data_IF_909337891301
#
_entry.id   IF_909337891301
#
_cell.length_a   1.000
_cell.length_b   1.000
_cell.length_c   1.000
_cell.angle_alpha   90.00
_cell.angle_beta   90.00
_cell.angle_gamma   90.00
#
_symmetry.space_group_name_H-M   'P 1'
#
loop_
_entity.id
_entity.type
_entity.pdbx_description
1 polymer ?
#
# COMPACT_ATOMS: atom_id res chain seq x y z
N UNK A 1 -29.57 -31.02 -9.18
CA UNK A 1 -28.45 -29.81 -9.33
C UNK A 1 -28.45 -29.42 -7.63
N UNK A 2 -27.25 -28.87 -8.25
CA UNK A 2 -26.46 -27.65 -6.61
C UNK A 2 -26.28 -26.56 -7.62
N UNK A 3 -27.21 -25.69 -7.06
CA UNK A 3 -26.29 -23.98 -7.78
C UNK A 3 -25.21 -23.37 -6.59
N UNK A 4 -24.32 -23.29 -6.87
CA UNK A 4 -23.10 -23.12 -6.06
C UNK A 4 -23.39 -21.58 -6.11
N UNK A 5 -24.20 -21.55 -5.26
CA UNK A 5 -24.73 -19.73 -4.16
C UNK A 5 -23.15 -19.66 -4.08
N UNK A 6 -23.02 -18.10 -4.98
CA UNK A 6 -21.47 -17.36 -4.13
C UNK A 6 -21.73 -16.66 -3.30
N UNK A 7 -21.15 -16.86 -2.42
CA UNK A 7 -21.30 -16.23 -0.88
C UNK A 7 -21.59 -14.64 -0.91
N UNK A 8 -22.49 -14.43 -0.65
CA UNK A 8 -22.31 -13.28 -0.48
C UNK A 8 -21.68 -12.46 0.17
N UNK A 9 -20.84 -11.04 -0.09
CA UNK A 9 -19.98 -10.30 0.48
C UNK A 9 -20.86 -8.80 0.65
N UNK A 10 -21.03 -9.36 2.20
CA UNK A 10 -21.41 -8.00 3.17
C UNK A 10 -20.08 -7.70 4.48
N UNK A 11 -20.83 -6.20 4.40
CA UNK A 11 -19.58 -5.18 5.03
C UNK A 11 -20.23 -5.56 6.41
N UNK A 12 -19.86 -4.96 7.91
CA UNK A 12 -20.28 -4.69 8.81
C UNK A 12 -19.66 -3.84 9.01
N UNK A 13 -19.93 -2.28 9.85
CA UNK A 13 -19.42 -1.47 10.78
C UNK A 13 -19.01 -1.28 11.78
N UNK A 14 -18.29 -1.20 12.87
CA UNK A 14 -18.47 -1.23 14.16
C UNK A 14 -17.36 -0.12 14.90
N UNK A 15 -17.68 0.29 16.23
CA UNK A 15 -17.52 1.65 16.54
C UNK A 15 -16.74 1.00 17.76
N UNK A 16 -15.49 0.21 17.72
CA UNK A 16 -14.73 0.17 18.84
C UNK A 16 -14.17 1.34 20.12
N UNK A 17 -14.16 1.03 21.16
CA UNK A 17 -14.38 0.26 22.15
C UNK A 17 -15.92 -0.44 22.07
N UNK A 18 -17.09 0.75 22.16
CA UNK A 18 -18.39 0.57 22.07
C UNK A 18 -18.85 -0.45 21.99
N UNK A 19 -18.59 -0.90 21.01
CA UNK A 19 -19.56 -2.08 20.01
C UNK A 19 -18.74 -3.67 20.14
N UNK A 20 -17.98 -3.62 20.71
CA UNK A 20 -17.20 -5.06 20.69
C UNK A 20 -18.02 -6.03 21.36
N UNK A 21 -19.15 -5.68 21.92
CA UNK A 21 -20.14 -7.11 22.34
C UNK A 21 -21.04 -7.11 20.92
N UNK A 22 -21.51 -6.42 20.58
CA UNK A 22 -21.96 -6.81 19.36
C UNK A 22 -21.72 -7.71 18.25
N UNK A 23 -19.74 -7.20 18.54
CA UNK A 23 -19.36 -7.53 16.79
C UNK A 23 -18.99 -8.84 17.77
N UNK A 24 -18.77 -9.66 18.70
CA UNK A 24 -18.78 -10.94 19.41
C UNK A 24 -20.36 -11.44 18.97
N UNK A 25 -21.35 -10.92 19.51
CA UNK A 25 -22.64 -11.71 19.12
C UNK A 25 -22.70 -11.85 17.60
N UNK A 26 -22.49 -10.90 16.89
CA UNK A 26 -22.62 -11.17 15.25
C UNK A 26 -21.92 -11.95 14.95
N UNK A 27 -20.30 -11.99 14.79
CA UNK A 27 -19.81 -13.51 14.33
C UNK A 27 -20.09 -14.50 14.82
N UNK A 28 -20.31 -14.32 16.04
CA UNK A 28 -20.72 -16.00 16.86
C UNK A 28 -22.29 -16.83 15.85
N UNK A 29 -22.75 -15.51 15.93
CA UNK A 29 -24.26 -15.93 15.04
C UNK A 29 -24.03 -16.53 13.36
N UNK A 30 -22.73 -15.88 12.75
CA UNK A 30 -22.20 -16.17 11.85
C UNK A 30 -21.23 -17.40 10.99
N UNK A 31 -21.86 -18.45 10.20
CA UNK A 31 -21.09 -19.65 9.85
C UNK A 31 -19.30 -19.21 9.51
N UNK A 32 -18.98 -17.95 10.65
CA UNK A 32 -17.36 -17.74 10.19
C UNK A 32 -16.21 -19.08 10.61
N UNK A 33 -15.84 -19.57 9.76
CA UNK A 33 -14.72 -20.57 9.61
C UNK A 33 -13.19 -20.24 9.78
N UNK A 34 -12.74 -18.87 9.70
CA UNK A 34 -11.14 -17.89 10.09
C UNK A 34 -11.84 -16.80 9.61
N UNK A 35 -11.01 -15.66 11.13
CA UNK A 35 -10.75 -14.79 10.74
C UNK A 35 -9.10 -14.17 9.40
N UNK A 36 -9.74 -13.16 8.77
CA UNK A 36 -8.44 -12.83 7.97
C UNK A 36 -8.17 -11.03 8.71
N UNK A 37 -7.28 -10.91 9.07
CA UNK A 37 -6.67 -9.85 9.45
C UNK A 37 -5.70 -8.91 8.42
N UNK A 38 -6.07 -7.95 8.10
CA UNK A 38 -5.22 -7.17 6.53
C UNK A 38 -4.50 -6.01 6.77
N UNK A 39 -5.36 -5.14 7.64
CA UNK A 39 -4.70 -3.88 8.23
C UNK A 39 -4.41 -3.75 9.93
N UNK A 40 -3.55 -4.04 10.23
CA UNK A 40 -3.07 -3.85 11.85
C UNK A 40 -2.55 -2.47 12.04
N UNK A 41 -2.50 -1.35 11.26
CA UNK A 41 -1.78 -0.12 11.89
C UNK A 41 -3.46 0.67 12.43
N UNK A 42 -2.88 0.88 13.66
CA UNK A 42 -3.87 1.01 14.25
C UNK A 42 -5.05 0.42 14.87
N UNK A 43 -4.67 -1.28 14.64
CA UNK A 43 -6.28 -2.29 15.31
C UNK A 43 -6.14 -1.92 16.58
N UNK A 44 -7.25 -1.65 16.86
CA UNK A 44 -8.07 -2.19 18.20
C UNK A 44 -7.31 -3.15 19.07
N UNK A 45 -7.02 -2.94 20.09
CA UNK A 45 -6.28 -4.07 20.96
C UNK A 45 -7.60 -5.42 21.45
N UNK A 46 -8.72 -4.95 21.60
CA UNK A 46 -10.02 -6.14 21.34
C UNK A 46 -9.87 -6.66 20.43
N UNK A 47 -9.72 -6.45 18.84
CA UNK A 47 -9.07 -7.57 17.84
C UNK A 47 -7.94 -8.41 17.98
N UNK A 48 -7.06 -7.78 18.95
CA UNK A 48 -6.22 -8.87 18.99
C UNK A 48 -6.59 -10.45 19.58
N UNK A 49 -7.42 -10.24 20.39
CA UNK A 49 -8.17 -11.43 21.41
C UNK A 49 -9.26 -12.07 20.74
N UNK A 50 -9.30 -11.28 19.41
CA UNK A 50 -10.66 -11.86 18.93
C UNK A 50 -11.37 -13.22 18.48
N UNK A 51 -9.87 -13.94 17.98
CA UNK A 51 -9.80 -15.17 17.42
C UNK A 51 -9.81 -16.13 18.62
N UNK A 52 -9.20 -15.86 19.49
CA UNK A 52 -9.29 -16.30 20.70
C UNK A 52 -10.32 -16.91 21.60
N UNK A 53 -11.30 -15.37 21.86
CA UNK A 53 -12.86 -15.31 22.01
C UNK A 53 -13.75 -16.33 20.93
N UNK A 54 -13.66 -16.22 19.89
CA UNK A 54 -14.43 -17.08 18.88
C UNK A 54 -14.14 -18.49 18.97
N UNK A 55 -12.54 -18.57 19.42
CA UNK A 55 -12.23 -19.80 19.54
C UNK A 55 -11.92 -20.50 17.77
N UNK A 56 -11.70 -19.56 17.23
CA UNK A 56 -11.63 -19.53 15.23
C UNK A 56 -9.99 -19.46 14.89
N UNK A 57 -9.43 -20.56 14.09
CA UNK A 57 -8.42 -19.74 13.75
C UNK A 57 -7.87 -18.68 13.33
N UNK A 58 -7.13 -18.02 12.46
CA UNK A 58 -6.91 -16.82 12.04
C UNK A 58 -5.60 -17.21 10.96
N UNK A 59 -5.47 -16.42 10.12
CA UNK A 59 -4.48 -15.90 9.33
C UNK A 59 -4.16 -14.45 8.91
N UNK A 60 -2.84 -13.61 9.13
CA UNK A 60 -2.47 -12.40 8.58
C UNK A 60 -2.03 -12.46 7.11
N UNK A 61 -2.78 -11.42 6.70
CA UNK A 61 -2.39 -10.90 5.00
C UNK A 61 -1.88 -9.49 5.21
N UNK A 62 -0.67 -9.41 4.87
CA UNK A 62 0.19 -8.06 5.70
C UNK A 62 0.29 -7.24 4.73
N UNK A 63 -0.35 -5.91 4.67
CA UNK A 63 -0.42 -4.56 4.04
C UNK A 63 -0.23 -3.56 4.91
N UNK A 64 0.71 -3.64 5.77
CA UNK A 64 1.65 -3.00 6.19
C UNK A 64 2.34 -3.43 7.58
N UNK A 65 3.09 -2.63 7.69
CA UNK A 65 4.84 -2.88 8.35
C UNK A 65 4.41 -3.27 9.97
N UNK A 66 3.12 -2.71 10.45
CA UNK A 66 3.00 -3.07 11.77
C UNK A 66 3.19 -4.18 12.72
N UNK A 67 3.60 -5.49 12.41
CA UNK A 67 4.05 -6.46 13.13
C UNK A 67 5.88 -6.73 13.02
N UNK A 68 6.57 -5.04 12.21
CA UNK A 68 7.92 -5.21 12.47
C UNK A 68 7.98 -4.06 13.62
N UNK A 69 6.92 -3.32 14.34
CA UNK A 69 6.97 -2.24 14.93
C UNK A 69 7.67 -2.76 16.06
N UNK A 70 8.50 -2.17 16.96
CA UNK A 70 9.10 -3.06 18.11
C UNK A 70 8.18 -2.82 19.24
N UNK A 71 7.52 -1.61 19.20
CA UNK A 71 6.12 -1.26 20.81
C UNK A 71 4.94 -1.61 20.26
N UNK A 72 4.56 -1.85 19.44
CA UNK A 72 3.18 -2.04 18.72
C UNK A 72 2.51 -3.26 19.86
N UNK A 73 2.04 -2.43 21.07
CA UNK A 73 1.47 -3.90 22.14
C UNK A 73 1.97 -4.82 22.66
N UNK A 74 2.22 -5.04 23.36
CA UNK A 74 2.94 -6.40 24.56
C UNK A 74 2.21 -7.91 24.10
N UNK A 75 1.53 -7.85 23.04
CA UNK A 75 0.76 -8.99 22.40
C UNK A 75 0.64 -9.53 20.98
N UNK A 76 1.70 -8.77 20.05
CA UNK A 76 2.07 -8.52 18.51
C UNK A 76 2.56 -9.87 18.34
N UNK A 77 3.49 -9.85 18.86
CA UNK A 77 4.59 -11.19 18.79
C UNK A 77 3.59 -12.41 18.84
N UNK A 78 3.26 -12.41 20.06
CA UNK A 78 2.39 -13.45 20.72
C UNK A 78 1.08 -14.18 19.55
N UNK A 79 0.33 -12.65 19.27
CA UNK A 79 -0.42 -12.84 18.03
C UNK A 79 -0.27 -12.83 17.19
N UNK A 80 0.95 -12.66 16.22
CA UNK A 80 1.95 -13.22 14.75
C UNK A 80 2.63 -14.62 14.94
N UNK A 81 2.70 -15.56 16.16
CA UNK A 81 3.12 -16.80 17.16
C UNK A 81 1.92 -17.70 16.30
N UNK A 82 0.76 -17.12 17.10
CA UNK A 82 -0.44 -18.05 17.05
C UNK A 82 -1.45 -18.12 15.87
N UNK A 83 -1.05 -16.92 14.72
CA UNK A 83 -1.87 -16.72 13.93
C UNK A 83 -1.07 -18.59 12.92
N UNK A 84 -1.64 -19.17 12.13
CA UNK A 84 -1.79 -20.17 11.44
C UNK A 84 -0.85 -19.57 10.32
N UNK A 85 -1.05 -18.20 9.35
CA UNK A 85 -0.24 -18.05 8.80
C UNK A 85 0.51 -16.94 8.78
N UNK A 86 0.94 -16.08 7.98
CA UNK A 86 1.31 -14.42 8.02
C UNK A 86 1.77 -14.67 5.92
N UNK A 87 0.89 -14.16 5.35
CA UNK A 87 1.18 -14.15 4.14
C UNK A 87 1.73 -12.24 4.08
N UNK A 88 2.88 -12.03 2.82
CA UNK A 88 3.43 -11.18 2.54
C UNK A 88 3.36 -10.58 1.39
N UNK A 89 3.34 -9.69 0.76
CA UNK A 89 2.84 -9.48 -0.36
C UNK A 89 4.16 -9.39 -1.19
N UNK A 90 5.21 -9.18 -1.52
CA UNK A 90 6.78 -9.76 -1.70
C UNK A 90 7.85 -10.46 -1.03
N UNK A 91 8.23 -11.04 -1.77
CA UNK A 91 9.02 -12.30 -1.44
C UNK A 91 10.48 -11.40 -0.97
N UNK A 92 10.56 -10.70 -0.85
CA UNK A 92 11.73 -9.71 -0.79
C UNK A 92 11.80 -9.66 0.62
N UNK A 93 10.23 -9.09 1.13
CA UNK A 93 10.42 -8.96 2.56
C UNK A 93 10.59 -9.99 3.83
N UNK A 94 9.93 -11.29 3.29
CA UNK A 94 10.30 -12.82 3.87
C UNK A 94 11.85 -12.37 5.21
N UNK A 95 12.85 -11.92 4.52
CA UNK A 95 14.34 -11.87 5.88
C UNK A 95 14.09 -11.19 6.75
N UNK A 96 13.35 -9.71 6.33
CA UNK A 96 13.17 -9.13 7.16
C UNK A 96 11.84 -9.55 8.26
N UNK A 97 10.88 -9.69 7.53
CA UNK A 97 9.58 -10.39 8.56
C UNK A 97 10.46 -11.75 9.52
N UNK A 98 11.49 -12.58 9.22
CA UNK A 98 11.35 -13.64 9.52
C UNK A 98 12.75 -13.37 10.54
N UNK A 99 13.47 -12.34 10.46
CA UNK A 99 14.32 -11.85 11.78
C UNK A 99 13.27 -11.13 12.70
N UNK A 100 12.52 -10.83 12.74
CA UNK A 100 11.35 -10.38 13.77
C UNK A 100 10.38 -12.00 14.06
N UNK A 101 10.07 -11.79 13.58
CA UNK A 101 9.06 -13.29 13.96
C UNK A 101 9.66 -14.14 13.12
N UNK A 102 10.91 -15.26 13.90
CA UNK A 102 11.32 -16.45 13.64
C UNK A 102 10.33 -17.72 13.43
N UNK A 103 9.65 -17.49 14.91
CA UNK A 103 8.58 -18.89 14.97
C UNK A 103 7.11 -18.40 13.91
N UNK A 104 7.20 -17.74 13.60
CA UNK A 104 6.02 -17.39 12.43
C UNK A 104 5.68 -18.11 11.08
N UNK A 105 4.39 -18.81 10.83
CA UNK A 105 4.91 -19.40 9.30
C UNK A 105 4.43 -18.46 8.28
N UNK A 106 5.59 -17.91 8.04
CA UNK A 106 5.57 -17.32 6.97
C UNK A 106 5.58 -17.41 5.02
N UNK A 107 4.54 -16.93 4.42
CA UNK A 107 4.02 -17.59 3.24
C UNK A 107 4.30 -16.14 2.16
N UNK A 108 4.56 -15.92 0.94
CA UNK A 108 4.18 -15.30 -0.19
C UNK A 108 2.75 -15.29 -0.47
N UNK A 109 2.30 -14.42 -0.77
CA UNK A 109 1.07 -13.85 -1.22
C UNK A 109 1.35 -14.34 -2.87
N UNK A 110 0.02 -14.05 -3.50
CA UNK A 110 -0.08 -14.33 -5.01
C UNK A 110 0.44 -13.65 -5.91
N UNK A 111 0.93 -13.47 -6.64
CA UNK A 111 2.07 -12.91 -8.05
C UNK A 111 0.98 -11.83 -8.17
N UNK A 112 1.96 -10.65 -8.10
CA UNK A 112 1.46 -8.98 -8.14
C UNK A 112 1.03 -9.09 -9.56
N UNK A 113 0.35 -8.79 -9.86
CA UNK A 113 -0.38 -7.90 -11.31
C UNK A 113 0.80 -7.59 -11.82
N UNK A 114 1.34 -7.96 -13.39
CA UNK A 114 2.32 -7.68 -13.54
C UNK A 114 2.01 -5.80 -14.28
N UNK A 115 3.31 -5.41 -14.15
CA UNK A 115 3.07 -3.84 -14.26
C UNK A 115 3.19 -3.72 -15.92
N UNK A 116 2.55 -2.79 -16.49
CA UNK A 116 3.20 -2.19 -17.95
C UNK A 116 4.25 -1.66 -18.09
N UNK A 117 4.82 -1.42 -19.50
CA UNK A 117 6.06 -1.11 -19.76
C UNK A 117 6.19 0.06 -21.13
N UNK A 118 6.47 0.78 -21.05
CA UNK A 118 6.88 1.73 -22.01
C UNK A 118 8.19 1.90 -22.74
N UNK A 119 8.16 2.14 -24.18
CA UNK A 119 8.77 2.46 -25.16
C UNK A 119 9.36 3.90 -24.87
N UNK A 120 9.08 4.88 -24.52
CA UNK A 120 9.32 5.93 -24.21
C UNK A 120 9.82 6.51 -23.19
N UNK A 121 10.39 7.16 -22.90
CA UNK A 121 10.29 8.21 -21.57
C UNK A 121 9.76 8.98 -21.15
N UNK A 122 8.89 8.94 -20.02
CA UNK A 122 7.82 9.51 -19.36
C UNK A 122 8.25 11.03 -19.16
N UNK A 123 7.09 12.02 -20.01
CA UNK A 123 6.88 13.57 -19.63
C UNK A 123 5.92 13.80 -18.53
N UNK A 124 5.36 13.01 -18.41
CA UNK A 124 3.59 12.97 -16.88
C UNK A 124 3.88 12.26 -16.11
N UNK A 125 4.08 12.76 -14.98
CA UNK A 125 4.41 11.19 -13.97
C UNK A 125 3.23 11.26 -12.89
N UNK A 126 2.25 10.00 -12.34
CA UNK A 126 1.62 10.37 -11.48
C UNK A 126 2.35 10.02 -10.11
N UNK A 127 2.43 10.46 -8.55
CA UNK A 127 2.66 10.21 -8.09
C UNK A 127 1.80 9.07 -7.33
N UNK A 128 2.67 7.82 -7.20
CA UNK A 128 2.32 6.44 -6.81
C UNK A 128 1.95 6.34 -5.39
N UNK A 129 2.72 7.12 -4.54
CA UNK A 129 3.16 6.96 -2.79
C UNK A 129 1.98 7.11 -2.60
N UNK A 130 2.21 6.46 -0.89
CA UNK A 130 1.05 7.37 0.15
C UNK A 130 1.34 8.31 0.42
N UNK A 131 0.63 9.17 0.68
CA UNK A 131 1.92 10.58 1.13
C UNK A 131 0.86 10.92 2.72
N UNK A 132 0.44 9.86 3.44
CA UNK A 132 0.20 9.98 4.60
C UNK A 132 1.18 10.14 5.65
N UNK A 133 2.49 9.51 5.14
CA UNK A 133 3.84 9.83 6.57
C UNK A 133 4.46 11.07 6.05
N UNK A 134 5.33 12.02 6.69
CA UNK A 134 5.72 13.17 6.42
C UNK A 134 6.73 12.87 5.70
N UNK A 135 7.79 12.18 6.12
CA UNK A 135 9.17 11.72 5.36
C UNK A 135 9.11 11.12 3.97
N UNK A 136 7.80 10.35 3.53
CA UNK A 136 7.78 10.55 1.94
C UNK A 136 7.24 11.77 1.01
N UNK A 137 6.46 12.94 1.74
CA UNK A 137 5.69 13.74 0.97
C UNK A 137 6.93 14.88 1.50
N UNK A 138 8.43 15.37 2.17
CA UNK A 138 9.47 15.87 2.32
C UNK A 138 10.11 15.55 0.60
N UNK A 139 10.29 14.30 0.75
CA UNK A 139 11.15 14.44 -0.80
C UNK A 139 10.33 14.13 -1.82
N UNK A 140 8.71 14.47 -2.06
CA UNK A 140 8.16 15.09 -2.79
C UNK A 140 8.39 15.87 -2.85
N UNK A 141 8.49 17.53 -1.92
CA UNK A 141 8.65 18.41 -1.95
C UNK A 141 10.05 18.86 -2.09
N UNK A 142 10.78 17.92 -1.99
CA UNK A 142 12.13 18.27 -2.42
C UNK A 142 12.46 18.31 -3.84
N UNK A 143 11.45 17.31 -4.44
CA UNK A 143 11.91 16.69 -5.93
C UNK A 143 11.65 17.67 -6.63
N UNK A 144 9.89 18.16 -6.23
CA UNK A 144 8.92 19.37 -6.97
C UNK A 144 9.76 20.76 -7.31
N UNK A 145 10.80 21.00 -6.09
CA UNK A 145 11.46 22.51 -5.70
C UNK A 145 12.53 22.28 -6.81
N UNK A 146 13.44 20.89 -6.46
CA UNK A 146 14.70 20.73 -8.17
C UNK A 146 14.18 20.49 -9.54
N UNK A 147 12.80 20.40 -9.45
CA UNK A 147 12.38 19.79 -10.82
C UNK A 147 12.49 21.23 -11.61
N UNK A 148 11.17 22.31 -10.73
CA UNK A 148 11.16 23.79 -10.93
C UNK A 148 12.96 24.18 -11.07
N UNK A 149 13.53 24.94 -9.88
CA UNK A 149 14.91 24.78 -10.08
C UNK A 149 15.75 24.83 -11.38
N UNK A 150 15.75 23.60 -11.74
CA UNK A 150 16.58 22.38 -12.80
C UNK A 150 15.63 22.56 -14.30
N UNK A 151 14.75 23.53 -14.15
CA UNK A 151 13.59 23.21 -15.46
C UNK A 151 13.46 21.77 -16.16
N UNK A 152 13.72 20.79 -15.39
CA UNK A 152 13.48 19.41 -15.84
C UNK A 152 12.29 19.07 -16.72
N UNK A 153 12.48 18.60 -17.86
CA UNK A 153 11.04 18.78 -18.44
C UNK A 153 10.31 17.23 -18.07
N UNK A 154 9.31 17.60 -17.24
CA UNK A 154 8.50 16.92 -16.35
C UNK A 154 7.53 17.48 -15.49
N UNK A 155 6.32 16.95 -15.85
CA UNK A 155 5.36 17.09 -15.29
C UNK A 155 4.91 15.86 -13.87
N UNK A 156 4.75 16.37 -12.75
CA UNK A 156 4.20 15.67 -11.73
C UNK A 156 2.69 15.61 -11.08
N UNK A 157 1.89 14.89 -11.62
CA UNK A 157 0.44 14.69 -11.14
C UNK A 157 0.42 14.26 -9.48
N UNK A 158 -0.22 14.68 -8.72
CA UNK A 158 -0.80 14.13 -7.33
C UNK A 158 -2.38 13.86 -7.52
N UNK A 159 -2.43 12.68 -6.93
CA UNK A 159 -4.05 12.19 -7.31
C UNK A 159 -4.17 12.55 -5.86
N UNK A 160 -6.20 13.38 -5.65
CA UNK A 160 -6.96 13.33 -4.87
C UNK A 160 -6.65 14.70 -3.61
N UNK A 161 -7.24 14.07 -2.92
CA UNK A 161 -7.40 14.92 -1.44
C UNK A 161 -6.28 14.62 -0.26
N UNK A 162 -5.42 14.81 -0.52
CA UNK A 162 -4.25 14.56 0.90
C UNK A 162 -3.82 16.01 1.30
N UNK A 163 -2.86 15.55 2.77
CA UNK A 163 -2.83 16.77 3.59
C UNK A 163 -1.74 17.65 3.14
N UNK A 164 -1.10 17.07 2.58
CA UNK A 164 0.20 17.52 1.36
C UNK A 164 0.41 18.01 -0.12
N UNK A 165 -0.98 18.06 -0.21
CA UNK A 165 -1.53 18.99 -1.44
C UNK A 165 -1.11 20.25 -2.03
N UNK A 166 -1.41 21.12 -0.85
CA UNK A 166 -0.99 22.43 -0.85
C UNK A 166 0.59 22.82 -1.01
N UNK A 167 1.05 22.04 -0.02
CA UNK A 167 2.82 22.55 0.14
C UNK A 167 2.91 21.97 -1.66
N UNK A 168 2.72 21.14 -1.84
CA UNK A 168 3.44 20.36 -3.11
C UNK A 168 2.93 20.85 -4.03
N UNK A 169 1.91 21.40 -4.69
CA UNK A 169 1.39 22.80 -5.30
C UNK A 169 2.29 23.70 -5.28
N UNK A 170 2.48 24.50 -4.75
CA UNK A 170 3.77 25.19 -3.97
C UNK A 170 4.61 25.34 -4.51
N UNK A 171 5.04 24.29 -5.10
CA UNK A 171 6.69 23.75 -5.66
C UNK A 171 6.51 24.02 -7.19
N UNK A 172 5.46 24.40 -7.72
CA UNK A 172 5.27 24.84 -9.03
C UNK A 172 5.86 23.73 -10.06
N UNK A 173 5.73 22.66 -10.12
CA UNK A 173 6.05 21.40 -10.95
C UNK A 173 5.24 20.38 -10.47
N UNK A 174 4.86 20.32 -9.57
CA UNK A 174 3.71 19.17 -9.11
C UNK A 174 2.21 20.05 -9.22
N UNK A 175 1.33 19.26 -9.68
CA UNK A 175 -0.05 19.97 -10.72
C UNK A 175 -1.05 18.75 -9.61
N UNK A 176 -2.27 19.17 -9.65
CA UNK A 176 -3.12 18.25 -8.48
C UNK A 176 -3.96 17.45 -10.33
N UNK A 177 -4.15 16.23 -10.03
CA UNK A 177 -4.36 15.41 -10.93
C UNK A 177 -5.91 15.71 -11.16
N UNK A 178 -6.48 16.17 -12.19
CA UNK A 178 -7.85 16.78 -12.67
C UNK A 178 -8.95 15.98 -12.24
N UNK A 179 -9.69 16.17 -10.94
CA UNK A 179 -11.01 15.64 -10.89
C UNK A 179 -11.80 15.67 -11.46
N UNK A 180 -12.42 15.27 -12.22
CA UNK A 180 -14.16 15.31 -12.71
C UNK A 180 -15.42 14.46 -12.62
N UNK A 181 -15.99 14.92 -12.04
CA UNK A 181 -17.08 14.64 -11.68
C UNK A 181 -17.88 13.03 -12.71
N UNK A 182 -18.14 11.95 -12.17
CA UNK A 182 -18.58 10.55 -12.93
C UNK A 182 -17.30 10.05 -13.75
N UNK A 183 -16.10 10.69 -13.61
CA UNK A 183 -14.80 10.48 -14.06
C UNK A 183 -13.85 8.86 -13.12
N UNK A 184 -13.98 7.68 -13.63
CA UNK A 184 -13.04 7.24 -12.71
C UNK A 184 -11.63 7.97 -12.13
N UNK A 185 -10.45 7.59 -11.24
CA UNK A 185 -9.59 7.25 -11.45
C UNK A 185 -8.29 7.17 -13.23
N UNK A 186 -8.07 6.26 -13.04
CA UNK A 186 -7.92 5.96 -14.60
C UNK A 186 -8.31 7.02 -15.96
N UNK A 187 -9.65 7.24 -15.44
CA UNK A 187 -9.68 7.66 -16.53
C UNK A 187 -9.41 9.14 -16.29
N UNK A 188 -9.45 9.79 -15.30
CA UNK A 188 -8.84 11.00 -15.21
C UNK A 188 -7.10 11.04 -15.47
N UNK A 189 -6.48 10.42 -15.12
CA UNK A 189 -5.08 9.42 -15.84
C UNK A 189 -4.49 9.85 -16.86
N UNK A 190 -5.54 9.10 -17.72
CA UNK A 190 -5.41 8.77 -19.01
C UNK A 190 -5.72 10.49 -19.65
N UNK A 191 -6.91 10.90 -19.38
CA UNK A 191 -6.80 12.07 -19.55
C UNK A 191 -5.83 13.18 -19.63
N UNK A 192 -5.54 13.23 -18.58
CA UNK A 192 -4.14 14.03 -18.43
C UNK A 192 -3.19 13.25 -18.43
N UNK A 193 -2.74 12.49 -19.46
CA UNK A 193 -1.86 12.16 -20.38
C UNK A 193 -0.76 12.26 -19.34
N UNK A 194 -0.92 10.99 -18.24
CA UNK A 194 0.11 10.60 -17.17
C UNK A 194 0.51 9.04 -18.41
N UNK A 195 1.95 9.13 -18.03
CA UNK A 195 2.33 8.07 -18.84
C UNK A 195 3.44 6.95 -17.74
N UNK A 196 3.61 7.44 -17.04
CA UNK A 196 3.95 6.72 -16.01
C UNK A 196 3.08 6.89 -14.55
N UNK A 197 3.89 5.89 -13.42
CA UNK A 197 3.43 5.78 -12.28
C UNK A 197 5.03 6.09 -11.29
N UNK A 198 5.08 6.95 -10.56
CA UNK A 198 6.32 7.16 -9.62
C UNK A 198 6.31 6.99 -8.26
N UNK A 199 7.23 6.29 -7.57
CA UNK A 199 7.30 6.17 -5.93
C UNK A 199 9.21 6.72 -5.78
N UNK A 200 8.85 7.46 -4.86
CA UNK A 200 10.40 7.55 -3.93
C UNK A 200 10.81 7.18 -3.15
N UNK A 201 9.43 6.26 -2.23
CA UNK A 201 9.89 4.76 -1.57
C UNK A 201 10.80 4.10 -1.49
N UNK A 202 12.56 4.48 -0.26
CA UNK A 202 13.74 4.04 -0.44
C UNK A 202 13.65 2.46 -0.04
N UNK A 203 12.80 2.24 1.07
CA UNK A 203 12.51 0.47 1.90
C UNK A 203 10.88 0.35 1.77
N UNK A 204 10.74 0.30 0.69
CA UNK A 204 8.63 0.08 0.51
C UNK A 204 8.38 -1.20 0.88
N UNK A 205 7.81 -1.02 1.96
CA UNK A 205 7.37 -1.96 3.22
C UNK A 205 6.03 -3.10 2.23
N UNK A 206 4.90 -4.06 3.46
CA UNK A 206 4.39 -4.46 3.05
C UNK A 206 2.94 -3.79 2.87
N UNK A 207 2.89 -2.51 2.99
CA UNK A 207 2.29 -1.49 2.87
C UNK A 207 2.16 -0.36 1.33
N UNK A 208 3.44 -0.90 0.58
CA UNK A 208 3.56 -0.36 -0.32
C UNK A 208 2.80 -0.61 -1.28
N UNK A 209 1.80 0.57 -1.71
CA UNK A 209 0.37 0.71 -2.55
C UNK A 209 1.16 1.28 -4.36
N UNK A 210 2.33 1.51 -4.33
CA UNK A 210 2.84 2.01 -5.70
C UNK A 210 2.26 0.89 -6.60
N UNK A 211 2.96 -0.38 -6.52
CA UNK A 211 2.73 -1.24 -7.44
C UNK A 211 1.38 -1.37 -8.16
N UNK A 212 0.85 -1.60 -6.89
CA UNK A 212 -0.97 -1.89 -7.18
C UNK A 212 -1.62 -0.72 -8.13
N UNK A 213 -1.51 0.13 -7.58
CA UNK A 213 -2.01 1.04 -8.14
C UNK A 213 -1.47 1.61 -10.12
N UNK A 214 -0.04 1.51 -9.72
CA UNK A 214 0.46 1.22 -11.05
C UNK A 214 -0.59 0.62 -11.95
N UNK A 215 -0.46 -1.09 -11.55
CA UNK A 215 -0.93 -2.01 -12.45
C UNK A 215 -2.32 -1.91 -12.79
N UNK A 216 -3.22 -1.22 -11.61
CA UNK A 216 -4.92 -0.82 -11.62
C UNK A 216 -4.68 0.39 -12.79
N UNK A 217 -3.83 1.20 -12.81
CA UNK A 217 -4.16 2.20 -13.69
C UNK A 217 -3.54 2.04 -15.47
N UNK A 218 -2.82 0.61 -15.64
CA UNK A 218 -2.17 -0.04 -16.73
C UNK A 218 -0.66 0.80 -16.90
N UNK A 219 -0.39 1.64 -16.10
CA UNK A 219 0.89 2.52 -16.08
C UNK A 219 1.78 1.51 -15.77
N UNK A 220 3.16 1.67 -16.46
CA UNK A 220 4.76 1.81 -15.57
C UNK A 220 5.14 2.25 -14.28
N UNK A 221 5.46 1.29 -13.94
CA UNK A 221 6.11 2.03 -12.43
C UNK A 221 7.62 2.46 -13.10
N UNK A 222 8.00 3.63 -12.19
CA UNK A 222 9.37 3.67 -11.83
C UNK A 222 9.40 3.73 -10.18
N UNK A 223 10.57 3.68 -9.91
CA UNK A 223 10.86 2.94 -7.98
C UNK A 223 12.22 3.63 -7.64
N UNK A 224 12.98 3.78 -6.64
CA UNK A 224 14.30 3.43 -6.28
C UNK A 224 14.42 2.09 -6.39
N UNK A 225 15.63 1.79 -6.98
CA UNK A 225 15.90 0.38 -7.08
C UNK A 225 15.93 -0.26 -5.52
N UNK A 226 15.73 -1.21 -5.51
CA UNK A 226 15.67 -2.21 -4.08
C UNK A 226 14.94 -3.11 -4.72
N UNK A 227 15.24 -4.52 -3.71
CA UNK A 227 14.59 -5.81 -3.91
C UNK A 227 13.55 -6.03 -3.84
N UNK A 228 12.02 -5.43 -3.03
CA UNK A 228 10.68 -5.54 -3.47
C UNK A 228 10.23 -4.59 -4.41
N UNK A 229 11.20 -3.11 -5.22
CA UNK A 229 10.87 -2.80 -6.19
C UNK A 229 11.27 -3.22 -8.06
N UNK A 230 12.66 -4.14 -7.43
CA UNK A 230 12.54 -5.64 -8.79
C UNK A 230 11.83 -6.03 -8.56
N UNK A 231 11.00 -6.86 -7.23
CA UNK A 231 10.35 -7.94 -7.57
C UNK A 231 9.15 -7.44 -8.09
N UNK A 232 8.57 -6.12 -7.79
CA UNK A 232 6.95 -5.88 -8.78
C UNK A 232 7.23 -5.14 -9.84
N UNK A 233 8.60 -5.93 -10.12
CA UNK A 233 9.03 -5.08 -12.07
C UNK A 233 8.87 -3.75 -12.42
N UNK A 234 9.11 -3.00 -11.39
CA UNK A 234 9.41 -1.29 -11.45
C UNK A 234 10.75 -1.56 -12.03
N UNK A 235 10.56 -0.28 -13.32
CA UNK A 235 11.73 0.64 -13.60
C UNK A 235 12.39 1.36 -12.52
N UNK A 236 14.10 1.24 -12.97
CA UNK A 236 15.09 1.97 -12.17
C UNK A 236 14.40 3.85 -12.45
N UNK A 237 14.59 4.39 -11.55
CA UNK A 237 14.14 5.96 -10.93
C UNK A 237 15.79 6.89 -11.81
N UNK A 238 16.71 5.93 -11.70
CA UNK A 238 17.83 6.75 -12.54
C UNK A 238 17.08 6.68 -14.10
N UNK A 239 16.73 6.58 -14.91
CA UNK A 239 16.32 5.86 -16.23
C UNK A 239 15.38 7.48 -16.49
N UNK A 240 14.72 8.28 -15.71
CA UNK A 240 14.21 9.11 -15.67
C UNK A 240 15.00 10.37 -15.86
N UNK A 241 15.34 11.90 -16.49
CA UNK A 241 15.76 12.68 -16.21
C UNK A 241 15.78 13.47 -15.10
N UNK A 242 15.58 12.46 -13.89
CA UNK A 242 15.75 13.16 -12.43
C UNK A 242 17.16 12.80 -12.15
N UNK A 243 17.82 13.52 -12.07
CA UNK A 243 19.17 13.20 -11.69
C UNK A 243 19.32 13.08 -9.93
N UNK A 244 18.87 11.77 -9.60
CA UNK A 244 18.95 11.63 -8.13
C UNK A 244 20.48 12.04 -7.96
N UNK A 245 20.91 13.14 -7.19
CA UNK A 245 22.13 13.06 -6.65
C UNK A 245 22.35 12.09 -5.44
N UNK A 246 23.15 11.05 -5.38
CA UNK A 246 23.56 10.92 -4.73
C UNK A 246 24.09 11.51 -3.29
N UNK A 247 23.42 11.67 -2.09
CA UNK A 247 23.89 12.06 -0.86
C UNK A 247 24.29 11.15 -0.34
#
# INVERSE_FOLDING_TARGET
MHASVLPLAFSLDYQLPADNQQLLEDLRSLPVDELIYQNLANCPVELYALAAQLEKPYRIICRDDELLKPDSHCKQEDFARKAQSIQLPWRALRERYAAVLPQANILIGPEPQKLATNDTAPSTLLIADSLSGADIAEQWLELGRRITREKLPLVVLVPGDNPWVKPLLATGAIHALPNAQGLSLADCVLIAGCTAALSLEQNPGASWRAADLAAELGLPLYAVPGPVAQEAGALPINTLPISMSRA
#
